data_IF_130744124761
#
_entry.id   IF_130744124761
#
_cell.length_a   1.000
_cell.length_b   1.000
_cell.length_c   1.000
_cell.angle_alpha   90.00
_cell.angle_beta   90.00
_cell.angle_gamma   90.00
#
_symmetry.space_group_name_H-M   'P 1'
#
loop_
_entity.id
_entity.type
_entity.pdbx_description
1 polymer ?
#
# COMPACT_ATOMS: atom_id res chain seq x y z
N UNK A 1 8.81 17.12 -71.18
CA UNK A 1 9.82 16.67 -70.16
C UNK A 1 9.17 17.30 -68.45
N UNK A 2 8.45 16.54 -67.97
CA UNK A 2 7.51 17.01 -66.76
C UNK A 2 8.66 15.98 -65.71
N UNK A 3 8.93 17.12 -64.88
CA UNK A 3 9.56 16.64 -63.60
C UNK A 3 8.42 16.55 -62.44
N UNK A 4 7.61 15.57 -62.60
CA UNK A 4 6.74 14.92 -61.20
C UNK A 4 7.73 15.32 -60.12
N UNK A 5 7.51 16.09 -59.27
CA UNK A 5 8.45 16.85 -58.09
C UNK A 5 7.62 15.91 -56.71
N UNK A 6 8.13 14.93 -56.27
CA UNK A 6 7.10 14.16 -55.26
C UNK A 6 6.97 14.84 -54.24
N UNK A 7 5.61 15.54 -53.61
CA UNK A 7 5.59 15.46 -52.68
C UNK A 7 5.44 15.35 -51.77
N UNK A 8 6.63 15.03 -50.71
CA UNK A 8 6.60 14.61 -49.70
C UNK A 8 5.84 15.25 -48.21
N UNK A 9 4.75 14.62 -48.06
CA UNK A 9 3.56 15.54 -47.03
C UNK A 9 4.48 15.44 -45.42
N UNK A 10 4.98 16.86 -45.27
CA UNK A 10 5.56 17.21 -44.38
C UNK A 10 4.58 17.02 -42.40
N UNK A 11 3.54 16.59 -42.53
CA UNK A 11 2.82 16.11 -41.70
C UNK A 11 2.94 14.98 -41.34
N UNK A 12 3.62 13.55 -42.08
CA UNK A 12 3.90 12.20 -42.03
C UNK A 12 5.16 11.86 -41.75
N UNK A 13 5.99 12.79 -42.01
CA UNK A 13 7.39 12.86 -40.79
C UNK A 13 7.11 13.28 -38.95
N UNK A 14 6.36 14.19 -39.07
CA UNK A 14 5.71 14.28 -37.50
C UNK A 14 5.45 13.52 -36.83
N UNK A 15 4.03 12.58 -37.55
CA UNK A 15 3.86 11.23 -37.07
C UNK A 15 5.25 10.11 -36.28
N UNK A 16 5.60 9.91 -37.97
CA UNK A 16 6.54 8.73 -37.02
C UNK A 16 7.63 9.27 -36.05
N UNK A 17 8.45 10.50 -36.06
CA UNK A 17 8.99 10.90 -34.79
C UNK A 17 8.14 11.14 -33.66
N UNK A 18 7.02 11.47 -33.65
CA UNK A 18 6.20 11.08 -32.23
C UNK A 18 5.80 9.45 -31.92
N UNK A 19 5.74 8.84 -32.64
CA UNK A 19 5.45 7.51 -32.36
C UNK A 19 6.90 6.93 -31.89
N UNK A 20 8.05 7.37 -32.34
CA UNK A 20 9.46 7.02 -31.96
C UNK A 20 9.62 7.56 -30.42
N UNK A 21 9.53 8.45 -30.34
CA UNK A 21 9.41 9.37 -29.06
C UNK A 21 8.69 8.76 -27.64
N UNK A 22 7.55 8.03 -27.99
CA UNK A 22 6.76 7.23 -27.18
C UNK A 22 7.43 5.84 -26.77
N UNK A 23 8.31 5.21 -27.68
CA UNK A 23 8.64 3.98 -27.93
C UNK A 23 9.37 3.77 -26.00
N UNK A 24 10.06 4.30 -25.65
CA UNK A 24 10.68 4.04 -24.40
C UNK A 24 9.88 4.18 -23.31
N UNK A 25 8.51 4.68 -23.62
CA UNK A 25 7.20 4.79 -22.60
C UNK A 25 6.73 3.43 -22.76
N UNK A 26 6.22 2.70 -23.71
CA UNK A 26 5.65 1.39 -24.26
C UNK A 26 6.73 0.35 -23.87
N UNK A 27 8.22 0.83 -23.77
CA UNK A 27 8.69 -0.72 -23.07
C UNK A 27 8.71 -0.53 -21.73
N UNK A 28 8.97 1.19 -21.51
CA UNK A 28 8.52 0.83 -19.63
C UNK A 28 7.19 0.11 -19.08
N UNK A 29 6.27 0.64 -19.77
CA UNK A 29 4.72 0.03 -19.53
C UNK A 29 4.74 -1.36 -19.29
N UNK A 30 5.71 -2.44 -20.67
CA UNK A 30 5.76 -3.36 -21.01
C UNK A 30 5.98 -4.36 -19.58
N UNK A 31 7.35 -3.30 -19.12
CA UNK A 31 8.14 -3.98 -18.45
C UNK A 31 7.71 -4.27 -16.61
N UNK A 32 6.99 -2.90 -16.60
CA UNK A 32 6.27 -2.58 -15.49
C UNK A 32 5.02 -3.42 -14.80
N UNK A 33 4.16 -4.00 -16.14
CA UNK A 33 3.46 -5.19 -16.57
C UNK A 33 3.54 -6.42 -16.34
N UNK A 34 4.72 -6.90 -16.75
CA UNK A 34 5.48 -8.40 -16.75
C UNK A 34 5.23 -8.82 -15.54
N UNK A 35 5.30 -8.41 -14.40
CA UNK A 35 5.30 -9.00 -13.13
C UNK A 35 4.25 -9.94 -13.04
N UNK A 36 2.95 -8.77 -13.15
CA UNK A 36 1.61 -9.04 -12.77
C UNK A 36 1.08 -9.76 -14.05
N UNK A 37 1.42 -9.97 -15.22
CA UNK A 37 1.15 -11.11 -16.30
C UNK A 37 1.47 -12.42 -15.50
N UNK A 38 3.14 -12.38 -15.03
CA UNK A 38 3.38 -13.70 -14.73
C UNK A 38 2.65 -14.44 -13.46
N UNK A 39 2.38 -13.39 -12.96
CA UNK A 39 1.51 -13.76 -11.47
C UNK A 39 0.34 -14.28 -11.71
N UNK A 40 -0.32 -13.62 -12.33
CA UNK A 40 -1.35 -14.33 -13.33
C UNK A 40 -1.66 -15.27 -13.64
N UNK A 41 -0.78 -15.47 -15.32
CA UNK A 41 -0.32 -16.76 -15.74
C UNK A 41 0.42 -17.91 -15.11
N UNK A 42 0.65 -17.76 -13.94
CA UNK A 42 1.86 -18.60 -13.10
C UNK A 42 0.57 -19.18 -12.27
N UNK A 43 -0.36 -18.46 -11.24
CA UNK A 43 -1.52 -18.63 -10.97
C UNK A 43 -2.57 -19.70 -11.39
N UNK A 44 -2.55 -19.78 -12.89
CA UNK A 44 -3.01 -20.51 -13.54
C UNK A 44 -2.84 -21.71 -13.90
N UNK A 45 -1.41 -22.07 -14.13
CA UNK A 45 -0.65 -23.44 -14.30
C UNK A 45 -0.73 -24.32 -13.49
N UNK A 46 -0.58 -25.66 -14.15
CA UNK A 46 -0.06 -26.75 -12.96
C UNK A 46 0.87 -26.87 -13.00
N UNK A 47 1.39 -27.71 -11.83
CA UNK A 47 2.73 -27.90 -11.07
C UNK A 47 3.40 -28.25 -12.12
N UNK A 48 3.48 -29.40 -12.98
CA UNK A 48 3.97 -29.88 -14.07
C UNK A 48 4.45 -28.97 -14.84
N UNK A 49 3.72 -27.77 -15.28
CA UNK A 49 3.91 -26.59 -16.21
C UNK A 49 4.52 -25.60 -16.06
N UNK A 50 4.46 -25.51 -14.59
CA UNK A 50 5.29 -24.33 -14.11
C UNK A 50 6.89 -25.08 -13.85
N UNK A 51 7.44 -26.55 -14.00
CA UNK A 51 8.82 -26.80 -14.35
C UNK A 51 9.29 -27.22 -15.61
N UNK A 52 8.09 -26.66 -16.55
CA UNK A 52 8.92 -26.03 -17.37
C UNK A 52 9.89 -25.33 -18.26
N UNK A 53 11.07 -25.89 -19.13
CA UNK A 53 11.91 -25.12 -18.97
C UNK A 53 12.05 -25.11 -20.87
N UNK A 54 12.09 -23.95 -21.58
CA UNK A 54 12.38 -22.63 -21.02
C UNK A 54 10.26 -22.59 -20.57
N UNK A 55 10.17 -21.51 -19.56
CA UNK A 55 8.87 -21.42 -19.50
C UNK A 55 8.08 -20.93 -20.21
N UNK A 56 6.85 -21.56 -19.80
CA UNK A 56 5.67 -21.24 -20.99
C UNK A 56 5.03 -19.62 -20.78
N UNK A 57 4.70 -19.02 -21.64
CA UNK A 57 3.96 -17.64 -21.46
C UNK A 57 2.36 -17.97 -21.05
N UNK A 58 2.04 -18.39 -21.76
CA UNK A 58 0.13 -18.87 -21.42
C UNK A 58 0.16 -19.89 -20.95
N UNK A 59 -0.77 -20.55 -19.88
CA UNK A 59 -1.20 -21.62 -19.34
C UNK A 59 -1.70 -22.34 -20.53
N UNK A 60 -1.37 -23.85 -20.77
CA UNK A 60 -1.43 -24.36 -22.12
C UNK A 60 -2.93 -25.18 -21.44
N UNK A 61 -3.22 -25.22 -20.32
CA UNK A 61 -4.69 -25.64 -19.60
C UNK A 61 -4.62 -24.96 -18.25
N UNK A 62 -5.64 -24.34 -18.40
CA UNK A 62 -6.31 -22.97 -17.73
C UNK A 62 -6.36 -23.92 -16.13
N UNK A 63 -5.94 -23.88 -15.40
CA UNK A 63 -6.12 -24.74 -13.55
C UNK A 63 -6.56 -23.90 -12.88
N UNK A 64 -7.89 -23.63 -12.33
CA UNK A 64 -8.22 -23.19 -11.08
C UNK A 64 -7.77 -24.32 -9.38
N UNK A 65 -7.20 -24.79 -9.58
CA UNK A 65 -6.42 -25.68 -8.77
C UNK A 65 -6.17 -25.26 -7.62
N UNK A 66 -4.90 -24.37 -7.96
CA UNK A 66 -4.44 -23.19 -7.24
C UNK A 66 -5.06 -22.38 -6.24
N UNK A 67 -6.42 -22.55 -6.63
CA UNK A 67 -6.98 -21.35 -5.44
C UNK A 67 -8.58 -23.00 -4.98
N UNK A 68 -8.96 -23.47 -5.66
CA UNK A 68 -9.56 -24.72 -5.16
C UNK A 68 -9.23 -26.24 -4.63
N UNK A 69 -10.14 -26.72 -3.58
CA UNK A 69 -9.61 -28.46 -4.18
C UNK A 69 -9.19 -28.71 -5.31
N UNK A 70 -8.73 -30.27 -4.89
CA UNK A 70 -8.08 -31.43 -5.49
C UNK A 70 -9.32 -31.79 -6.91
N UNK A 71 -10.21 -31.79 -6.63
CA UNK A 71 -11.42 -31.96 -7.86
C UNK A 71 -11.30 -31.38 -8.79
N UNK A 72 -10.31 -30.34 -8.79
CA UNK A 72 -9.82 -29.62 -10.14
C UNK A 72 -8.59 -30.03 -11.19
N UNK A 73 -7.96 -30.72 -10.22
CA UNK A 73 -6.24 -31.11 -10.61
C UNK A 73 -6.07 -32.04 -10.30
N UNK A 74 -6.29 -33.39 -10.78
CA UNK A 74 -6.14 -34.95 -10.58
C UNK A 74 -4.58 -34.87 -10.12
N UNK A 75 -3.62 -34.47 -11.16
CA UNK A 75 -2.76 -34.64 -11.46
C UNK A 75 -1.69 -34.44 -10.38
N UNK A 76 -2.13 -33.38 -9.41
CA UNK A 76 -1.78 -32.80 -8.36
C UNK A 76 -1.38 -34.19 -7.31
N UNK A 77 -2.12 -35.15 -7.07
CA UNK A 77 -2.43 -35.66 -6.29
C UNK A 77 -1.33 -37.25 -6.20
N UNK A 78 -0.94 -37.12 -6.79
CA UNK A 78 0.16 -38.51 -6.35
C UNK A 78 0.90 -37.81 -5.45
N UNK A 79 1.25 -36.99 -4.88
CA UNK A 79 1.69 -36.94 -3.59
C UNK A 79 1.08 -35.87 -2.44
N UNK A 80 0.85 -36.30 -1.53
CA UNK A 80 -0.03 -35.64 -0.43
C UNK A 80 -0.26 -33.99 -0.30
N UNK A 81 -2.22 -34.29 -0.41
CA UNK A 81 -2.56 -33.55 -0.31
C UNK A 81 -2.58 -31.82 -0.32
N UNK A 82 -2.50 -31.67 -1.48
CA UNK A 82 -1.96 -30.28 -1.07
C UNK A 82 -3.52 -29.43 -1.64
N UNK A 83 -3.88 -28.61 -0.45
CA UNK A 83 -5.07 -27.81 -0.65
C UNK A 83 -4.85 -26.94 -1.27
N UNK A 84 -6.09 -26.22 -2.10
CA UNK A 84 -5.27 -25.07 -2.84
C UNK A 84 -6.19 -24.26 -1.78
N UNK A 85 -5.62 -22.71 -2.07
CA UNK A 85 -5.39 -21.50 -1.37
C UNK A 85 -6.64 -20.86 -0.16
N UNK A 86 -8.12 -21.40 -0.86
CA UNK A 86 -8.78 -21.12 0.43
C UNK A 86 -9.18 -22.20 1.13
N UNK A 87 -8.57 -23.41 0.86
CA UNK A 87 -8.89 -24.80 1.78
C UNK A 87 -7.94 -25.00 2.45
N UNK A 88 -6.52 -24.33 2.44
CA UNK A 88 -5.69 -24.75 3.33
C UNK A 88 -5.43 -24.02 4.49
N UNK A 89 -6.09 -23.36 5.01
CA UNK A 89 -6.74 -22.90 6.57
C UNK A 89 -7.92 -23.19 7.52
N UNK A 90 -8.20 -24.65 7.20
CA UNK A 90 -9.13 -25.08 7.02
C UNK A 90 -10.23 -24.69 8.73
N UNK A 91 -9.01 -24.68 9.65
CA UNK A 91 -9.10 -24.07 11.33
C UNK A 91 -9.16 -22.75 11.43
N UNK A 92 -8.78 -22.29 10.32
CA UNK A 92 -9.40 -20.47 10.40
C UNK A 92 -10.65 -20.23 10.09
N UNK A 93 -11.42 -19.66 10.82
CA UNK A 93 -12.52 -18.57 10.66
C UNK A 93 -12.23 -18.25 9.46
N UNK A 94 -13.22 -18.08 8.43
CA UNK A 94 -13.08 -17.30 7.33
C UNK A 94 -11.54 -17.81 6.20
N UNK A 95 -11.28 -18.65 6.46
CA UNK A 95 -10.11 -19.23 5.86
C UNK A 95 -8.80 -18.28 5.39
N UNK A 96 -8.34 -18.68 4.27
CA UNK A 96 -7.35 -17.30 4.06
C UNK A 96 -8.28 -15.60 3.65
N UNK A 97 -9.20 -15.45 3.72
CA UNK A 97 -9.49 -14.76 3.93
C UNK A 97 -9.54 -13.77 5.18
N UNK A 98 -9.49 -14.46 6.42
CA UNK A 98 -9.20 -13.98 8.02
C UNK A 98 -7.76 -13.41 7.70
N UNK A 99 -6.47 -13.57 6.70
CA UNK A 99 -6.11 -12.35 6.81
C UNK A 99 -5.54 -11.32 5.94
N UNK A 100 -6.57 -11.68 4.83
CA UNK A 100 -6.75 -10.21 4.59
C UNK A 100 -8.03 -9.32 5.53
N UNK A 101 -8.75 -9.72 6.40
CA UNK A 101 -9.78 -9.29 7.18
C UNK A 101 -8.83 -8.30 8.35
N UNK A 102 -7.87 -9.33 9.14
CA UNK A 102 -6.72 -8.66 9.20
C UNK A 102 -5.73 -7.31 9.08
N UNK A 103 -5.18 -7.63 7.80
CA UNK A 103 -4.97 -6.60 7.11
C UNK A 103 -5.43 -5.42 6.71
N UNK A 104 -7.09 -5.32 6.38
CA UNK A 104 -8.19 -4.11 6.64
C UNK A 104 -8.10 -3.46 7.64
N UNK A 105 -8.59 -4.49 8.99
CA UNK A 105 -8.59 -3.75 10.16
C UNK A 105 -7.33 -2.68 10.67
N UNK A 106 -6.11 -3.81 10.57
CA UNK A 106 -4.88 -2.83 11.07
C UNK A 106 -4.62 -2.39 10.28
N UNK A 107 -4.62 -1.83 8.66
CA UNK A 107 -4.65 -0.66 8.08
C UNK A 107 -5.83 0.10 7.91
N UNK A 108 -6.57 0.10 7.96
CA UNK A 108 -8.12 1.26 7.99
C UNK A 108 -7.58 2.09 9.31
N UNK A 109 -7.56 1.43 10.65
CA UNK A 109 -7.32 1.47 11.85
C UNK A 109 -6.15 2.41 12.16
N UNK A 110 -4.83 2.00 11.66
CA UNK A 110 -3.41 3.17 11.84
C UNK A 110 -3.90 4.28 10.87
N UNK A 111 -4.16 4.39 9.80
CA UNK A 111 -4.39 5.06 8.72
C UNK A 111 -5.73 6.44 9.38
N UNK A 112 -6.81 5.91 9.82
CA UNK A 112 -7.34 6.98 10.13
C UNK A 112 -6.86 7.54 11.64
N UNK A 113 -6.85 6.56 12.45
CA UNK A 113 -5.96 6.94 13.55
C UNK A 113 -5.03 8.61 13.76
N UNK A 114 -3.54 7.71 12.48
CA UNK A 114 -2.74 8.37 12.25
C UNK A 114 -3.12 9.62 11.80
N UNK A 115 -4.34 9.88 11.00
CA UNK A 115 -4.46 11.00 10.26
C UNK A 115 -4.90 12.28 11.35
N UNK A 116 -6.22 11.71 12.00
CA UNK A 116 -6.79 12.21 13.17
C UNK A 116 -5.85 12.78 14.07
N UNK A 117 -5.06 11.90 14.65
CA UNK A 117 -3.88 12.63 15.66
C UNK A 117 -3.15 13.88 15.21
N UNK A 118 -2.60 12.87 13.95
CA UNK A 118 -1.97 14.17 12.77
C UNK A 118 -2.12 15.02 12.82
N UNK A 119 -3.35 15.49 12.39
CA UNK A 119 -4.14 16.67 11.79
C UNK A 119 -3.77 17.59 12.87
N UNK A 120 -4.52 17.00 14.17
CA UNK A 120 -5.08 18.20 15.16
C UNK A 120 -3.49 18.30 15.95
N UNK A 121 -2.57 17.39 16.26
CA UNK A 121 -1.24 18.06 16.30
C UNK A 121 -0.50 19.05 15.40
N UNK A 122 -0.81 19.01 14.25
CA UNK A 122 -0.27 19.85 12.88
C UNK A 122 -0.94 21.07 12.97
N UNK A 123 -2.70 21.23 13.56
CA UNK A 123 -3.26 22.33 13.95
C UNK A 123 -2.71 23.11 15.16
N UNK A 124 -2.48 22.44 15.81
CA UNK A 124 -2.12 23.18 17.40
C UNK A 124 -0.71 23.41 17.03
N UNK A 125 0.07 22.93 16.49
CA UNK A 125 1.57 23.44 16.13
C UNK A 125 1.53 24.39 15.05
N UNK A 126 0.84 24.30 13.79
CA UNK A 126 0.86 25.43 13.13
C UNK A 126 -0.07 26.51 13.74
N UNK A 127 -1.26 26.98 13.86
CA UNK A 127 -2.32 27.35 14.53
C UNK A 127 -1.72 28.23 15.54
N UNK A 128 -1.70 27.63 16.72
CA UNK A 128 -1.68 28.15 18.17
C UNK A 128 -0.01 28.54 18.18
N UNK A 129 -0.23 29.48 19.49
CA UNK A 129 1.11 30.05 19.63
C UNK A 129 1.35 29.93 21.21
N UNK A 130 2.09 28.87 22.22
CA UNK A 130 2.53 28.48 23.30
C UNK A 130 4.28 28.45 23.42
N UNK A 131 4.58 28.58 24.64
CA UNK A 131 5.91 28.44 25.11
C UNK A 131 6.41 27.10 25.19
N UNK A 132 7.17 26.72 24.20
CA UNK A 132 7.96 25.45 23.13
C UNK A 132 7.79 24.76 22.47
N UNK A 133 6.65 25.42 21.64
CA UNK A 133 6.44 24.78 20.24
C UNK A 133 7.05 24.89 19.43
N UNK A 134 8.92 26.24 18.99
CA UNK A 134 9.64 25.33 18.76
C UNK A 134 10.34 24.20 18.82
N UNK A 135 10.54 24.33 19.89
CA UNK A 135 11.26 22.83 20.64
C UNK A 135 10.33 21.30 20.46
N UNK A 136 9.13 21.62 20.45
CA UNK A 136 8.06 20.28 19.97
C UNK A 136 7.87 19.95 19.06
N UNK A 137 8.27 21.18 18.12
CA UNK A 137 8.59 20.92 16.28
C UNK A 137 9.93 20.18 16.06
N UNK A 138 10.60 20.88 16.89
CA UNK A 138 11.75 20.56 16.84
C UNK A 138 12.59 18.87 16.87
N UNK A 139 11.76 18.35 17.56
CA UNK A 139 11.71 17.08 18.01
C UNK A 139 11.06 16.01 17.51
N UNK A 140 9.66 16.83 16.95
CA UNK A 140 9.44 16.27 15.96
C UNK A 140 9.58 15.98 14.69
N UNK A 141 10.55 16.67 14.03
CA UNK A 141 11.05 16.60 13.12
C UNK A 141 12.79 15.77 13.29
N UNK A 142 13.13 16.22 14.18
CA UNK A 142 14.48 15.14 15.08
C UNK A 142 14.06 13.34 14.88
N UNK A 143 12.95 13.65 15.49
CA UNK A 143 12.74 11.99 15.69
C UNK A 143 12.32 10.97 14.31
N UNK A 144 12.56 12.24 13.15
CA UNK A 144 12.07 11.25 11.72
C UNK A 144 13.84 11.30 11.45
N UNK A 145 14.42 11.17 12.08
CA UNK A 145 16.23 10.80 11.47
C UNK A 145 16.44 9.39 12.01
N UNK A 146 15.65 9.44 13.64
CA UNK A 146 16.11 7.72 13.97
C UNK A 146 15.51 6.97 13.03
N UNK A 147 16.11 5.98 12.62
CA UNK A 147 15.64 4.46 11.33
C UNK A 147 14.34 4.11 12.77
N UNK A 148 13.47 3.85 12.62
CA UNK A 148 12.11 2.96 13.25
C UNK A 148 12.80 1.74 13.61
N UNK A 149 13.46 1.10 12.98
CA UNK A 149 14.43 -0.55 12.64
C UNK A 149 14.83 -0.81 14.56
N UNK A 150 15.53 0.91 14.87
CA UNK A 150 16.49 1.19 15.96
C UNK A 150 15.09 0.35 17.36
N UNK A 151 13.87 0.88 17.35
CA UNK A 151 12.83 0.92 17.62
C UNK A 151 12.11 -0.68 17.94
N UNK A 152 12.44 -1.42 17.21
CA UNK A 152 12.51 -2.96 17.12
C UNK A 152 12.27 -3.78 18.32
N UNK A 153 13.15 -3.69 18.70
CA UNK A 153 13.56 -4.64 19.89
C UNK A 153 13.04 -4.13 21.49
N UNK A 154 12.98 -2.67 21.50
CA UNK A 154 12.40 -1.85 22.60
C UNK A 154 11.14 -1.80 22.48
N UNK A 155 10.24 -1.77 21.28
CA UNK A 155 9.09 -1.74 21.04
C UNK A 155 8.21 -3.12 21.22
N UNK A 156 8.98 -4.34 20.94
CA UNK A 156 8.64 -5.51 20.87
C UNK A 156 8.43 -5.82 22.48
N UNK A 157 9.51 -5.54 23.05
CA UNK A 157 9.93 -5.98 24.72
C UNK A 157 8.63 -4.90 25.83
N UNK A 158 8.37 -3.71 25.30
CA UNK A 158 7.36 -3.05 25.49
C UNK A 158 5.72 -3.40 25.28
N UNK A 159 5.68 -4.04 24.46
CA UNK A 159 4.35 -4.73 24.25
C UNK A 159 3.86 -5.99 24.22
N UNK A 160 5.40 -6.78 24.45
CA UNK A 160 5.03 -7.99 25.68
C UNK A 160 4.56 -7.71 27.08
N UNK A 161 5.30 -6.96 27.30
CA UNK A 161 5.32 -6.43 29.05
C UNK A 161 3.82 -6.10 29.14
N UNK A 162 3.64 -5.22 28.30
CA UNK A 162 1.76 -5.23 28.11
C UNK A 162 0.94 -6.21 27.89
N UNK A 163 1.18 -7.21 27.61
CA UNK A 163 0.56 -8.58 27.13
C UNK A 163 -0.19 -8.27 25.69
N UNK A 164 0.48 -7.15 25.35
CA UNK A 164 -0.22 -7.20 23.92
C UNK A 164 0.38 -7.72 22.50
N UNK A 165 0.70 -8.90 23.04
CA UNK A 165 1.45 -9.90 21.65
C UNK A 165 0.56 -10.47 21.31
N UNK A 166 0.34 -10.87 19.90
CA UNK A 166 -0.64 -11.11 19.48
C UNK A 166 -2.11 -10.98 19.25
N UNK A 167 -2.27 -9.53 19.52
CA UNK A 167 -3.65 -8.97 19.32
C UNK A 167 -3.64 -7.40 18.67
N UNK A 168 -4.84 -7.24 17.88
CA UNK A 168 -4.86 -5.70 17.39
C UNK A 168 -4.08 -4.39 17.89
N UNK A 169 -4.00 -4.37 19.11
CA UNK A 169 -3.44 -3.15 20.22
C UNK A 169 -1.81 -3.30 19.94
N UNK A 170 -1.26 -4.45 20.30
CA UNK A 170 0.27 -4.63 19.13
C UNK A 170 0.45 -3.87 17.85
N UNK A 171 -0.22 -3.75 16.91
CA UNK A 171 -0.42 -3.50 15.50
C UNK A 171 -0.93 -2.26 15.29
N UNK A 172 -1.45 -1.85 15.98
CA UNK A 172 -2.08 -0.04 15.83
C UNK A 172 -1.37 0.62 17.11
N UNK A 173 -1.31 0.78 17.92
CA UNK A 173 -0.85 1.48 18.77
C UNK A 173 0.50 1.77 18.62
N UNK A 174 1.42 1.36 19.07
CA UNK A 174 2.62 1.77 17.91
C UNK A 174 3.29 2.30 16.85
N UNK A 175 2.31 2.28 16.10
CA UNK A 175 2.11 2.57 14.60
C UNK A 175 1.74 4.16 14.55
N UNK A 176 0.88 4.26 15.39
CA UNK A 176 -0.17 6.01 15.32
C UNK A 176 1.67 6.95 15.42
N UNK A 177 1.60 6.95 16.07
CA UNK A 177 2.62 8.61 16.04
C UNK A 177 3.75 8.21 14.95
N UNK A 178 3.07 8.89 14.02
CA UNK A 178 4.04 9.23 12.62
C UNK A 178 4.35 10.87 12.73
N UNK A 179 5.74 10.99 13.14
CA UNK A 179 5.91 12.26 12.94
C UNK A 179 6.07 13.03 11.61
N UNK A 180 6.21 11.95 10.29
CA UNK A 180 6.04 12.58 9.05
C UNK A 180 4.92 13.10 8.67
N UNK A 181 3.84 12.73 9.28
CA UNK A 181 2.58 13.38 8.79
C UNK A 181 2.56 14.45 9.68
N UNK A 182 2.90 14.62 11.10
CA UNK A 182 2.67 15.79 11.82
C UNK A 182 3.67 16.90 10.93
N UNK A 183 4.60 17.03 10.20
CA UNK A 183 5.39 17.45 9.69
C UNK A 183 4.85 18.11 8.86
N UNK A 184 4.42 17.25 7.62
CA UNK A 184 3.66 17.38 6.35
C UNK A 184 2.53 18.33 6.25
N UNK A 185 1.45 18.32 7.40
CA UNK A 185 0.22 18.76 7.06
C UNK A 185 0.85 19.96 8.09
N UNK A 186 1.62 19.94 8.98
CA UNK A 186 2.38 21.25 9.73
C UNK A 186 2.55 22.32 8.77
N UNK A 187 3.10 21.83 7.44
CA UNK A 187 3.61 22.77 6.41
C UNK A 187 3.00 22.83 5.92
N UNK A 188 1.40 21.89 5.05
CA UNK A 188 0.52 22.76 4.65
C UNK A 188 -0.20 23.82 5.12
N UNK A 189 -0.26 23.41 6.10
CA UNK A 189 -1.08 24.37 7.06
C UNK A 189 -0.53 25.96 7.27
N UNK A 190 0.98 26.14 6.94
CA UNK A 190 1.72 27.15 7.06
C UNK A 190 0.87 28.16 5.87
N UNK A 191 0.84 27.46 4.86
CA UNK A 191 -0.05 27.75 3.26
C UNK A 191 -0.96 28.27 3.06
N UNK A 192 -1.81 27.98 4.51
CA UNK A 192 -2.87 28.88 4.99
C UNK A 192 -3.09 29.85 5.45
N UNK A 193 -3.97 30.86 5.45
CA UNK A 193 -3.73 32.24 6.07
C UNK A 193 -3.96 32.29 7.62
N UNK A 194 -3.20 32.92 8.33
CA UNK A 194 -3.96 32.98 9.65
C UNK A 194 -4.87 33.68 10.12
N UNK A 195 -5.58 34.54 9.67
CA UNK A 195 -6.64 35.47 9.12
C UNK A 195 -7.63 34.75 9.07
N UNK A 196 -7.97 33.67 8.69
CA UNK A 196 -8.91 32.73 8.62
C UNK A 196 -9.25 32.16 9.96
N UNK A 197 -8.51 31.55 10.54
CA UNK A 197 -8.58 31.59 12.14
C UNK A 197 -9.13 32.75 13.08
N UNK A 198 -8.49 33.58 12.63
CA UNK A 198 -8.42 35.05 13.41
C UNK A 198 -9.94 35.44 13.33
N UNK A 199 -10.44 35.87 12.00
CA UNK A 199 -11.96 36.04 11.88
C UNK A 199 -12.91 35.06 12.75
N UNK A 200 -12.49 33.95 12.30
CA UNK A 200 -13.30 32.37 12.61
C UNK A 200 -13.33 33.07 14.99
N UNK A 201 -12.01 33.12 15.29
CA UNK A 201 -12.00 33.50 16.73
C UNK A 201 -13.16 34.74 17.30
N UNK A 202 -12.81 35.91 16.57
CA UNK A 202 -13.51 36.90 16.29
C UNK A 202 -15.27 36.75 16.58
N UNK A 203 -15.79 35.87 15.70
CA UNK A 203 -16.84 35.23 15.33
C UNK A 203 -17.48 34.55 16.65
N UNK A 204 -16.62 34.66 17.65
CA UNK A 204 -16.83 33.35 18.66
C UNK A 204 -17.00 31.91 18.74
N UNK A 205 -16.09 31.13 17.67
CA UNK A 205 -16.47 29.79 16.82
C UNK A 205 -14.86 29.52 17.99
N UNK A 206 -15.56 27.74 18.59
CA UNK A 206 -14.59 27.35 19.62
C UNK A 206 -13.30 26.81 18.76
N UNK A 207 -12.65 26.67 19.24
CA UNK A 207 -11.11 25.96 18.86
C UNK A 207 -11.74 24.74 17.89
N UNK A 208 -12.18 24.04 18.49
CA UNK A 208 -13.37 22.58 17.82
C UNK A 208 -13.72 22.82 16.65
N UNK A 209 -14.60 23.83 16.31
CA UNK A 209 -15.14 24.33 15.12
C UNK A 209 -14.46 25.26 14.41
N UNK A 210 -13.79 25.97 14.98
CA UNK A 210 -12.53 25.93 13.50
C UNK A 210 -12.09 24.65 13.35
N UNK A 211 -11.37 23.87 14.02
CA UNK A 211 -10.88 22.77 13.28
C UNK A 211 -11.70 21.92 12.26
N UNK A 212 -12.80 21.71 12.81
CA UNK A 212 -13.48 20.57 11.90
C UNK A 212 -14.27 21.33 10.66
N UNK A 213 -14.85 22.82 11.15
CA UNK A 213 -15.59 23.39 9.68
C UNK A 213 -14.36 24.31 8.88
N UNK A 214 -13.23 24.71 9.67
CA UNK A 214 -12.65 25.41 8.34
C UNK A 214 -11.42 24.63 7.81
N UNK A 215 -10.45 24.07 8.85
CA UNK A 215 -9.04 23.62 8.58
C UNK A 215 -9.20 22.11 8.57
N UNK A 216 -9.89 21.62 8.58
CA UNK A 216 -10.05 20.17 8.46
C UNK A 216 -10.69 20.30 6.52
N UNK A 217 -12.00 21.14 6.14
CA UNK A 217 -12.08 21.18 5.20
C UNK A 217 -10.68 21.61 4.06
N UNK A 218 -9.91 22.65 4.55
CA UNK A 218 -8.96 23.09 3.99
C UNK A 218 -7.72 22.44 3.71
N UNK A 219 -7.61 21.15 4.83
CA UNK A 219 -6.48 19.73 5.05
C UNK A 219 -6.98 19.41 3.88
N UNK A 220 -8.13 18.85 3.72
CA UNK A 220 -8.34 17.47 2.43
C UNK A 220 -7.58 17.24 1.70
N UNK A 221 -7.02 18.09 0.41
CA UNK A 221 -5.99 17.61 -0.83
C UNK A 221 -4.79 16.50 0.08
N UNK A 222 -4.36 17.46 0.98
CA UNK A 222 -3.14 17.17 1.94
C UNK A 222 -3.63 15.33 2.88
N UNK A 223 -5.03 15.64 3.69
CA UNK A 223 -5.29 14.47 4.54
C UNK A 223 -5.42 13.60 3.34
N UNK A 224 -5.85 13.39 2.21
CA UNK A 224 -5.86 12.46 1.08
C UNK A 224 -4.53 12.28 0.65
N UNK A 225 -3.47 13.13 0.38
CA UNK A 225 -1.92 12.33 -0.37
C UNK A 225 -1.45 11.51 0.89
N UNK A 226 -1.60 11.88 2.41
CA UNK A 226 -1.13 11.13 3.44
C UNK A 226 -2.23 9.95 3.41
N UNK A 227 -3.63 9.75 3.68
CA UNK A 227 -4.01 8.72 3.87
C UNK A 227 -3.52 7.55 2.95
N UNK A 228 -3.22 8.03 1.39
CA UNK A 228 -2.68 6.62 0.39
C UNK A 228 -1.28 6.43 1.10
N UNK A 229 -0.48 7.38 1.29
CA UNK A 229 0.87 7.29 1.86
C UNK A 229 0.89 6.10 2.85
N UNK A 230 -0.02 6.27 3.77
CA UNK A 230 0.34 5.89 5.11
C UNK A 230 -0.78 4.29 4.47
N UNK A 231 -1.66 4.21 4.14
CA UNK A 231 -2.61 3.03 3.56
C UNK A 231 -1.47 1.76 2.88
N UNK A 232 -0.74 2.53 2.07
CA UNK A 232 0.04 1.97 1.03
C UNK A 232 1.22 1.34 2.05
N UNK A 233 1.86 2.24 2.93
CA UNK A 233 2.79 1.87 3.62
C UNK A 233 2.22 0.89 4.78
N UNK A 234 1.31 0.65 5.37
CA UNK A 234 0.63 -0.12 6.33
C UNK A 234 0.47 -1.34 5.63
N UNK A 235 -0.23 -1.56 4.55
CA UNK A 235 -0.95 -2.42 3.65
C UNK A 235 0.35 -3.18 3.54
N UNK A 236 1.87 -3.08 2.95
CA UNK A 236 2.71 -3.06 2.64
C UNK A 236 3.82 -3.74 4.11
N UNK A 237 3.53 -3.02 5.14
CA UNK A 237 4.01 -3.79 6.61
C UNK A 237 4.38 -4.99 7.05
N UNK A 238 5.64 -5.57 7.20
CA UNK A 238 5.54 -6.83 7.14
C UNK A 238 6.52 -7.26 7.84
N UNK A 239 7.44 -6.51 8.64
CA UNK A 239 8.63 -6.48 9.76
C UNK A 239 7.75 -6.57 11.16
N UNK A 240 6.77 -5.79 11.32
CA UNK A 240 6.73 -5.31 12.73
C UNK A 240 5.29 -6.11 12.66
N UNK A 241 4.29 -6.92 11.91
CA UNK A 241 3.79 -7.45 12.34
C UNK A 241 4.18 -8.80 12.15
N UNK A 242 5.47 -9.43 11.53
CA UNK A 242 5.92 -10.69 11.37
C UNK A 242 6.98 -11.13 13.05
N UNK A 243 7.18 -9.69 13.89
CA UNK A 243 7.76 -10.48 15.32
C UNK A 243 6.53 -10.43 16.29
N UNK A 244 5.58 -10.01 16.03
CA UNK A 244 4.87 -9.32 17.03
C UNK A 244 3.62 -11.04 17.02
N UNK A 245 3.42 -11.12 15.83
CA UNK A 245 2.06 -12.54 15.67
C UNK A 245 2.78 -13.77 15.51
N UNK A 246 1.93 -14.36 16.83
CA UNK A 246 2.12 -15.83 17.47
C UNK A 246 1.25 -16.97 17.38
N UNK A 247 0.33 -16.16 16.16
CA UNK A 247 -0.81 -17.22 15.88
C UNK A 247 -1.13 -16.86 14.42
N UNK A 248 -1.61 -17.88 13.92
CA UNK A 248 -2.02 -17.97 11.99
C UNK A 248 -3.27 -17.03 12.52
N UNK A 249 -3.97 -16.99 13.01
CA UNK A 249 -5.57 -16.27 13.03
C UNK A 249 -5.25 -15.04 13.12
N UNK A 250 -4.23 -14.52 13.47
CA UNK A 250 -3.50 -12.75 13.87
C UNK A 250 -2.93 -12.56 12.75
N UNK A 251 -1.94 -13.42 12.05
CA UNK A 251 -1.56 -13.11 10.54
C UNK A 251 -2.07 -11.81 9.94
N UNK A 252 -1.38 -11.04 9.19
CA UNK A 252 -1.74 -10.18 8.20
C UNK A 252 -1.46 -10.85 6.80
N UNK A 253 -1.38 -10.27 5.51
CA UNK A 253 -1.41 -10.93 4.38
C UNK A 253 0.14 -11.15 4.05
N UNK A 254 0.83 -9.72 4.28
CA UNK A 254 2.06 -9.83 4.18
C UNK A 254 3.04 -11.03 4.89
N UNK A 255 2.92 -11.19 6.14
CA UNK A 255 3.02 -12.34 6.85
C UNK A 255 2.76 -13.80 6.16
N UNK A 256 1.45 -13.69 6.18
CA UNK A 256 0.90 -15.23 5.84
C UNK A 256 1.12 -15.71 4.22
N UNK A 257 1.66 -14.62 3.31
CA UNK A 257 2.14 -14.80 2.48
C UNK A 257 3.55 -15.49 2.47
N UNK A 258 4.65 -15.04 3.62
CA UNK A 258 6.08 -15.48 3.74
C UNK A 258 5.84 -16.45 4.03
N UNK A 259 4.86 -16.63 5.57
CA UNK A 259 4.70 -17.74 5.80
C UNK A 259 4.16 -19.37 5.05
N UNK A 260 3.17 -19.07 4.02
CA UNK A 260 3.19 -20.15 2.60
C UNK A 260 4.35 -19.92 1.87
N UNK A 261 5.27 -19.47 1.77
CA UNK A 261 6.47 -19.10 1.10
C UNK A 261 7.60 -20.32 1.84
N UNK A 262 7.98 -19.90 3.37
CA UNK A 262 8.61 -20.83 4.00
C UNK A 262 7.95 -22.46 4.14
N UNK A 263 6.68 -22.56 4.71
CA UNK A 263 6.37 -23.85 3.97
C UNK A 263 6.38 -24.51 2.96
N UNK A 264 6.48 -24.25 2.01
CA UNK A 264 6.39 -24.29 0.44
C UNK A 264 7.96 -24.13 0.10
N UNK A 265 8.79 -23.85 0.60
CA UNK A 265 10.21 -24.25 0.12
C UNK A 265 10.93 -25.09 -0.15
N UNK A 266 11.48 -25.46 -1.38
CA UNK A 266 11.39 -26.56 -2.22
C UNK A 266 10.34 -27.32 -3.03
N UNK A 267 9.11 -27.10 -2.30
CA UNK A 267 7.94 -27.64 -3.34
C UNK A 267 7.76 -26.67 -4.34
N UNK A 268 7.68 -27.22 -5.38
CA UNK A 268 7.32 -26.52 -6.53
C UNK A 268 5.72 -26.18 -7.07
N UNK A 269 5.21 -27.45 -6.18
CA UNK A 269 3.86 -27.54 -6.10
C UNK A 269 3.10 -26.31 -5.67
N UNK A 270 3.34 -25.73 -4.50
CA UNK A 270 3.07 -24.33 -3.94
C UNK A 270 3.35 -23.15 -4.76
N UNK A 271 4.42 -23.17 -5.55
CA UNK A 271 4.50 -22.21 -6.60
C UNK A 271 3.24 -21.39 -7.31
N UNK A 272 2.01 -22.28 -8.03
CA UNK A 272 0.95 -21.88 -8.25
C UNK A 272 0.23 -20.84 -7.34
N UNK A 273 0.26 -21.06 -6.29
CA UNK A 273 -0.77 -21.04 -4.45
C UNK A 273 -0.20 -19.66 -4.58
N UNK A 274 1.36 -19.13 -4.10
CA UNK A 274 1.65 -18.32 -3.96
C UNK A 274 2.12 -17.15 -4.76
N UNK A 275 1.59 -17.44 -6.20
CA UNK A 275 1.37 -16.52 -7.25
C UNK A 275 -0.27 -15.86 -7.17
N UNK A 276 -1.07 -17.01 -6.95
CA UNK A 276 -2.39 -16.55 -6.74
C UNK A 276 -2.89 -15.92 -5.30
N UNK A 277 -2.07 -16.10 -4.59
CA UNK A 277 -1.88 -15.54 -3.27
C UNK A 277 -1.51 -13.82 -3.11
N UNK A 278 -0.36 -13.93 -3.80
CA UNK A 278 0.45 -12.20 -4.47
C UNK A 278 -0.59 -11.89 -4.97
N UNK A 279 -1.02 -12.63 -5.86
CA UNK A 279 -1.83 -11.91 -7.50
C UNK A 279 -3.45 -11.12 -6.07
N UNK A 280 -3.87 -12.08 -5.62
CA UNK A 280 -5.25 -11.26 -4.19
C UNK A 280 -4.66 -10.21 -3.55
N UNK A 281 -3.49 -10.67 -2.96
CA UNK A 281 -2.54 -9.60 -2.18
C UNK A 281 -2.76 -8.08 -2.38
N UNK A 282 -2.54 -8.23 -4.25
CA UNK A 282 -2.30 -6.77 -4.76
C UNK A 282 -3.59 -6.49 -5.29
N UNK A 283 -4.65 -6.86 -5.07
CA UNK A 283 -5.52 -6.17 -5.66
C UNK A 283 -6.27 -4.87 -4.92
N UNK A 284 -5.95 -5.10 -3.48
CA UNK A 284 -6.56 -3.54 -2.61
C UNK A 284 -5.79 -2.31 -3.04
N UNK A 285 -4.26 -2.96 -3.09
CA UNK A 285 -3.40 -1.60 -3.65
C UNK A 285 -4.03 -0.93 -5.22
N UNK A 286 -3.47 -1.62 -5.88
CA UNK A 286 -4.54 -1.42 -7.25
C UNK A 286 -5.60 -1.14 -6.97
N UNK A 287 -6.45 -1.16 -6.75
CA UNK A 287 -8.09 -0.58 -6.61
C UNK A 287 -7.72 0.89 -5.75
N UNK A 288 -7.25 0.82 -4.76
CA UNK A 288 -6.70 2.69 -3.98
C UNK A 288 -5.93 3.04 -4.75
N UNK A 289 -5.01 2.45 -6.18
CA UNK A 289 -4.62 3.71 -7.00
C UNK A 289 -5.55 4.09 -7.78
N UNK A 290 -6.11 3.33 -8.32
CA UNK A 290 -7.29 3.69 -9.18
C UNK A 290 -7.94 4.43 -8.89
N UNK A 291 -8.44 4.72 -7.39
CA UNK A 291 -9.80 4.98 -6.89
C UNK A 291 -9.33 6.73 -6.86
N UNK A 292 -7.51 6.69 -6.49
CA UNK A 292 -6.84 7.70 -5.52
C UNK A 292 -6.35 8.51 -7.11
N UNK A 293 -5.93 8.04 -8.09
CA UNK A 293 -5.22 8.83 -9.65
C UNK A 293 -5.12 10.00 -9.79
N UNK A 294 -6.51 10.38 -9.55
CA UNK A 294 -7.09 12.01 -9.53
C UNK A 294 -6.76 12.75 -8.75
N UNK A 295 -6.50 12.35 -7.71
CA UNK A 295 -6.00 13.85 -6.72
C UNK A 295 -4.83 13.35 -6.65
N UNK A 296 -3.96 12.86 -7.04
CA UNK A 296 -1.96 13.07 -6.96
C UNK A 296 -2.11 13.83 -8.48
N UNK A 297 -3.08 13.47 -9.41
CA UNK A 297 -2.44 14.17 -10.93
C UNK A 297 -2.69 16.16 -10.40
N UNK A 298 -4.03 16.07 -9.84
CA UNK A 298 -3.98 17.29 -9.52
C UNK A 298 -2.84 18.31 -8.52
N UNK A 299 -2.34 17.15 -7.36
CA UNK A 299 -1.56 17.57 -6.09
C UNK A 299 -0.10 18.45 -7.19
N UNK A 300 0.30 17.19 -7.90
CA UNK A 300 1.93 17.59 -8.48
C UNK A 300 1.20 18.42 -9.34
N UNK A 301 0.56 18.52 -9.97
CA UNK A 301 -0.02 20.13 -11.33
C UNK A 301 0.46 21.19 -10.87
N UNK A 302 -0.42 21.51 -9.39
CA UNK A 302 -0.30 23.03 -8.88
C UNK A 302 1.18 23.03 -7.89
N UNK A 303 2.02 21.76 -7.89
CA UNK A 303 3.52 22.50 -7.23
C UNK A 303 4.67 22.53 -8.63
N UNK A 304 4.32 22.22 -9.54
CA UNK A 304 4.87 22.06 -11.03
C UNK A 304 5.18 23.28 -11.89
N UNK A 305 4.00 24.85 -11.29
CA UNK A 305 3.44 25.72 -12.09
C UNK A 305 3.96 27.09 -10.89
N UNK A 306 5.09 27.07 -10.43
CA UNK A 306 6.00 27.80 -10.06
C UNK A 306 7.72 28.43 -10.50
#
# INVERSE_FOLDING_TARGET
MERSGSFTNPFEKKSRASKLRRLPIYLLVVVMIAPYYWMITSSLKSVKELQVVPPTLFPRDVILGNYYDSKYNPEMFQQEVMQGLFQRYPDLKFGFFRFMINSFVVNISITVLTLIIGSLAAYVVSKHRFKGKRFIYLVIIGSMMIPWQVGLIPGFLLVDDLGWINTYWAYIVPALPKAFIVFFLTQYLTSIPDELVEAARIDGASEFTIYYRIILPLLKPALIAMMIFTAIGEWNNFLWPLIITTSQDMATLPVALANLRNSGAGNIGTQGIIMGASLITSIPTIALYFATQKHFIRGIALSGLK
#
